data_IF_243947826374
#
_entry.id   IF_243947826374
#
_cell.length_a   1.000
_cell.length_b   1.000
_cell.length_c   1.000
_cell.angle_alpha   90.00
_cell.angle_beta   90.00
_cell.angle_gamma   90.00
#
_symmetry.space_group_name_H-M   'P 1'
#
loop_
_entity.id
_entity.type
_entity.pdbx_description
1 polymer ?
#
# COMPACT_ATOMS: atom_id res chain seq x y z
N UNK A 1 -2.75 20.30 -0.10
CA UNK A 1 -2.12 18.77 -0.08
C UNK A 1 -1.52 19.22 1.65
N UNK A 2 -1.59 18.99 2.52
CA UNK A 2 -1.53 19.07 3.92
C UNK A 2 -1.13 17.43 4.54
N UNK A 3 0.51 17.26 4.86
CA UNK A 3 0.70 16.36 5.99
C UNK A 3 1.68 16.71 7.26
N UNK A 4 0.92 16.48 8.47
CA UNK A 4 1.22 16.82 9.62
C UNK A 4 2.96 16.87 9.70
N UNK A 5 3.64 17.57 10.17
CA UNK A 5 4.95 17.95 10.12
C UNK A 5 5.40 16.55 11.38
N UNK A 6 4.57 16.30 12.11
CA UNK A 6 5.08 15.31 13.04
C UNK A 6 5.09 14.01 12.33
N UNK A 7 3.70 13.29 12.00
CA UNK A 7 3.38 12.52 11.30
C UNK A 7 4.98 12.05 9.84
N UNK A 8 5.09 13.30 9.11
CA UNK A 8 6.32 13.29 8.00
C UNK A 8 7.62 12.58 8.89
N UNK A 9 7.91 13.52 9.85
CA UNK A 9 9.39 13.15 10.52
C UNK A 9 9.44 12.22 10.67
N UNK A 10 8.29 11.38 11.89
CA UNK A 10 7.78 10.11 12.08
C UNK A 10 8.63 8.82 11.02
N UNK A 11 7.13 8.92 9.50
CA UNK A 11 8.05 8.08 8.50
C UNK A 11 9.19 7.94 8.07
N UNK A 12 9.99 8.92 8.10
CA UNK A 12 11.20 9.22 7.50
C UNK A 12 12.35 9.11 8.40
N UNK A 13 12.15 9.08 9.98
CA UNK A 13 12.70 8.61 11.35
C UNK A 13 13.07 6.83 11.02
N UNK A 14 11.73 6.70 10.80
CA UNK A 14 11.21 4.89 10.21
C UNK A 14 11.82 4.32 9.18
N UNK A 15 12.77 5.33 8.64
CA UNK A 15 13.09 5.17 6.91
C UNK A 15 12.01 4.87 5.64
N UNK A 16 11.05 5.32 6.23
CA UNK A 16 9.84 5.42 5.14
C UNK A 16 10.48 6.71 3.85
N UNK A 17 10.26 6.28 2.51
CA UNK A 17 10.74 7.90 1.79
C UNK A 17 9.59 8.20 1.18
N UNK A 18 9.77 9.46 0.69
CA UNK A 18 8.30 10.64 0.34
C UNK A 18 8.59 10.39 -1.04
N UNK A 19 7.78 9.96 -2.18
CA UNK A 19 7.93 10.64 -3.61
C UNK A 19 6.97 11.29 -4.00
N UNK A 20 7.41 12.34 -4.85
CA UNK A 20 6.54 13.79 -4.80
C UNK A 20 6.19 14.05 -6.51
N UNK A 21 5.22 14.36 -7.12
CA UNK A 21 4.99 14.76 -8.24
C UNK A 21 4.40 16.14 -8.32
N UNK A 22 5.41 17.06 -9.14
CA UNK A 22 5.35 18.11 -9.13
C UNK A 22 4.39 18.97 -10.67
N UNK A 23 3.81 19.89 -10.30
CA UNK A 23 3.25 20.62 -11.15
C UNK A 23 3.88 21.62 -10.72
N UNK A 24 4.55 22.45 -11.64
CA UNK A 24 5.43 23.93 -11.89
C UNK A 24 6.12 23.78 -10.44
N UNK A 25 5.92 24.65 -9.41
CA UNK A 25 6.81 24.79 -7.62
C UNK A 25 5.54 24.15 -6.78
N UNK A 26 4.14 23.36 -7.38
CA UNK A 26 3.27 22.50 -6.46
C UNK A 26 3.20 21.45 -6.57
N UNK A 27 3.32 20.63 -4.71
CA UNK A 27 3.18 19.01 -4.51
C UNK A 27 2.01 18.66 -5.16
N UNK A 28 1.72 18.01 -6.18
CA UNK A 28 0.24 17.53 -6.75
C UNK A 28 -0.24 16.28 -6.29
N UNK A 29 0.86 15.83 -6.42
CA UNK A 29 0.55 13.70 -5.46
C UNK A 29 2.04 13.50 -4.94
N UNK A 30 1.83 12.55 -4.03
CA UNK A 30 2.45 11.82 -3.83
C UNK A 30 2.53 10.51 -2.86
N UNK A 31 3.21 9.41 -3.25
CA UNK A 31 3.11 8.28 -2.29
C UNK A 31 4.28 7.85 -1.56
N UNK A 32 4.18 7.15 -0.42
CA UNK A 32 4.83 6.60 0.22
C UNK A 32 5.91 5.47 0.39
N UNK A 33 6.97 4.63 0.15
CA UNK A 33 7.80 3.73 0.35
C UNK A 33 8.21 3.20 1.45
N UNK A 34 7.70 1.93 1.74
CA UNK A 34 8.63 1.71 3.41
C UNK A 34 9.12 0.22 2.63
N UNK A 35 10.08 -0.38 3.14
CA UNK A 35 11.45 -1.47 3.28
C UNK A 35 11.37 -2.13 4.50
N UNK A 36 10.57 -1.49 5.86
CA UNK A 36 10.03 -1.48 7.29
C UNK A 36 8.49 -2.29 7.20
N UNK A 37 8.41 -2.96 8.53
CA UNK A 37 7.20 -3.00 9.05
C UNK A 37 6.23 -1.83 9.08
N UNK A 38 5.13 -1.98 8.27
CA UNK A 38 4.39 -0.50 8.44
C UNK A 38 2.54 -0.99 8.69
N UNK A 39 1.82 -0.21 8.96
CA UNK A 39 0.24 -0.48 9.13
C UNK A 39 -0.52 -0.34 8.45
N UNK A 40 -1.53 -1.19 7.67
CA UNK A 40 -2.20 -0.70 6.82
C UNK A 40 -3.96 -0.62 7.65
N UNK A 41 -4.11 0.61 7.63
CA UNK A 41 -5.21 1.22 8.48
C UNK A 41 -6.38 0.57 8.74
N UNK A 42 -6.28 0.14 6.98
CA UNK A 42 -7.78 0.28 6.42
C UNK A 42 -8.15 -1.50 6.45
N UNK A 43 -7.35 -2.38 6.59
CA UNK A 43 -7.57 -3.39 6.59
C UNK A 43 -6.86 -4.00 8.23
N UNK A 44 -6.44 -3.10 9.02
CA UNK A 44 -6.10 -3.34 10.24
C UNK A 44 -4.99 -4.37 10.21
N UNK A 45 -3.96 -4.45 9.06
CA UNK A 45 -2.97 -5.62 8.97
C UNK A 45 -1.92 -4.47 9.02
N UNK A 46 -0.56 -5.52 9.14
CA UNK A 46 0.92 -5.50 8.89
C UNK A 46 1.43 -5.62 8.09
N UNK A 47 1.92 -5.17 7.21
CA UNK A 47 2.65 -5.19 5.99
C UNK A 47 4.45 -5.76 6.64
N UNK A 48 5.24 -6.55 6.17
CA UNK A 48 6.35 -6.38 6.48
C UNK A 48 6.79 -6.93 4.81
N UNK A 49 7.72 -5.98 4.35
CA UNK A 49 8.20 -6.36 2.95
C UNK A 49 9.54 -7.24 3.45
N UNK A 50 9.91 -8.16 2.65
CA UNK A 50 11.45 -8.47 2.60
C UNK A 50 12.52 -7.96 2.52
N UNK A 51 13.45 -8.18 2.24
CA UNK A 51 14.79 -8.07 2.49
C UNK A 51 15.15 -7.38 0.87
N UNK A 52 14.34 -7.76 -0.37
CA UNK A 52 14.66 -6.89 -1.36
C UNK A 52 12.91 -6.87 -2.17
N UNK A 53 12.39 -6.29 -1.30
CA UNK A 53 10.97 -5.93 -1.38
C UNK A 53 10.28 -4.78 -0.90
N UNK A 54 9.35 -3.80 -0.99
CA UNK A 54 8.80 -2.48 -0.49
C UNK A 54 6.97 -2.42 -0.60
N UNK A 55 6.74 -1.82 0.07
CA UNK A 55 5.05 -1.28 0.39
C UNK A 55 5.03 0.06 -0.53
N UNK A 56 4.34 0.30 -1.48
CA UNK A 56 3.76 1.48 -1.43
C UNK A 56 2.22 1.59 -0.81
N UNK A 57 2.51 3.00 -0.33
CA UNK A 57 1.13 3.33 0.54
C UNK A 57 0.87 4.92 0.70
N UNK A 58 0.15 5.20 1.25
CA UNK A 58 -0.76 6.26 1.13
C UNK A 58 -0.25 7.17 0.01
N UNK A 59 -0.87 6.93 -0.96
CA UNK A 59 -0.59 8.12 -2.08
C UNK A 59 -2.02 8.63 -2.08
N UNK A 60 -1.78 9.45 -2.34
CA UNK A 60 -2.48 10.98 -2.85
C UNK A 60 -1.96 11.97 -3.89
N UNK A 61 -3.40 12.05 -5.00
CA UNK A 61 -3.64 13.43 -5.85
C UNK A 61 -3.98 14.22 -5.72
N UNK A 62 -4.05 15.60 -5.51
CA UNK A 62 -4.60 16.94 -5.37
C UNK A 62 -5.98 16.47 -5.92
N UNK A 63 -7.12 17.03 -5.41
CA UNK A 63 -8.54 16.77 -6.10
C UNK A 63 -8.44 17.24 -7.62
N UNK A 64 -7.47 19.02 -7.32
CA UNK A 64 -7.63 19.56 -9.07
C UNK A 64 -7.19 18.65 -10.15
N UNK A 65 -6.16 17.90 -9.11
CA UNK A 65 -4.94 17.54 -10.55
C UNK A 65 -5.29 16.18 -10.54
N UNK A 66 -6.37 15.28 -10.24
CA UNK A 66 -7.06 13.95 -10.87
C UNK A 66 -7.20 13.44 -11.91
N UNK A 67 -7.03 12.01 -12.25
CA UNK A 67 -7.41 12.12 -13.52
C UNK A 67 -6.40 12.25 -14.61
N UNK A 68 -5.38 13.41 -14.57
CA UNK A 68 -4.13 13.64 -15.27
C UNK A 68 -2.64 12.87 -15.07
N UNK A 69 -3.06 12.10 -14.53
CA UNK A 69 -1.57 11.04 -14.73
C UNK A 69 -0.74 10.93 -13.72
N UNK A 70 -0.65 12.69 -12.80
CA UNK A 70 0.18 12.46 -11.72
C UNK A 70 0.21 10.92 -10.58
N UNK A 71 -0.52 10.40 -10.30
CA UNK A 71 -0.61 9.22 -9.09
C UNK A 71 0.19 7.97 -9.96
N UNK A 72 -0.17 8.02 -11.55
CA UNK A 72 0.41 6.92 -12.34
C UNK A 72 2.01 7.13 -12.06
N UNK A 73 2.22 8.54 -12.32
CA UNK A 73 3.50 8.96 -12.56
C UNK A 73 4.49 8.53 -11.07
N UNK A 74 3.99 9.18 -10.22
CA UNK A 74 4.67 8.88 -8.62
C UNK A 74 4.62 6.89 -8.73
N UNK A 75 3.73 6.28 -8.87
CA UNK A 75 4.07 4.83 -8.59
C UNK A 75 4.72 4.25 -9.85
N UNK A 76 5.12 4.78 -11.13
CA UNK A 76 6.28 4.51 -11.78
C UNK A 76 7.50 5.02 -11.52
N UNK A 77 7.67 6.18 -11.26
CA UNK A 77 8.81 6.88 -10.45
C UNK A 77 9.22 6.16 -9.19
N UNK A 78 8.55 5.50 -8.38
CA UNK A 78 9.09 4.65 -6.86
C UNK A 78 9.22 3.36 -7.67
N UNK A 79 8.90 2.87 -8.72
CA UNK A 79 9.06 1.74 -9.28
C UNK A 79 10.44 1.66 -10.23
N UNK A 80 10.89 2.69 -10.81
CA UNK A 80 12.07 2.80 -11.28
C UNK A 80 13.38 3.00 -10.35
N UNK A 81 13.08 4.07 -9.15
CA UNK A 81 13.81 3.65 -8.40
C UNK A 81 14.04 3.04 -7.54
N UNK A 82 12.71 1.88 -7.11
CA UNK A 82 13.08 1.05 -6.24
C UNK A 82 13.81 -0.06 -7.15
N UNK A 83 13.88 -0.43 -8.94
CA UNK A 83 14.70 -1.34 -8.97
C UNK A 83 16.03 -1.14 -9.52
N UNK A 84 16.15 0.29 -9.48
CA UNK A 84 17.76 0.99 -9.39
C UNK A 84 18.56 0.71 -8.69
N UNK A 85 17.50 0.35 -6.94
CA UNK A 85 18.34 0.17 -5.58
C UNK A 85 18.55 -1.44 -5.73
N UNK A 86 18.09 -1.96 -6.80
CA UNK A 86 17.92 -3.54 -6.33
C UNK A 86 16.66 -4.35 -6.04
N UNK A 87 15.55 -3.48 -5.48
CA UNK A 87 14.41 -4.28 -5.11
C UNK A 87 14.34 -5.50 -6.59
N UNK A 88 13.19 -6.37 -6.47
CA UNK A 88 13.00 -7.35 -6.84
C UNK A 88 11.07 -7.34 -6.84
N UNK A 89 10.54 -6.72 -5.82
CA UNK A 89 9.20 -7.07 -5.61
C UNK A 89 8.46 -5.09 -4.98
N UNK A 90 7.52 -4.95 -5.94
CA UNK A 90 6.88 -4.26 -5.00
C UNK A 90 5.57 -4.30 -4.56
N UNK A 91 4.92 -4.12 -3.19
CA UNK A 91 3.22 -4.77 -2.44
C UNK A 91 2.96 -3.02 -3.15
N UNK A 92 1.95 -3.02 -3.13
CA UNK A 92 0.46 -1.85 -3.13
C UNK A 92 -0.62 -2.52 -3.14
N UNK A 93 -1.42 -1.61 -1.78
CA UNK A 93 -2.95 -2.05 -1.31
C UNK A 93 -3.79 -0.93 -2.02
N UNK A 94 -5.19 -1.32 -3.26
CA UNK A 94 -5.99 -0.35 -3.71
C UNK A 94 -7.39 -0.69 -3.19
N UNK A 95 -7.88 0.73 -2.44
CA UNK A 95 -9.48 0.29 -1.81
C UNK A 95 -10.41 0.77 -3.59
N UNK A 96 -10.26 1.20 -4.27
CA UNK A 96 -11.36 1.48 -5.18
C UNK A 96 -10.42 1.66 -6.58
N UNK A 97 -11.59 1.75 -7.84
CA UNK A 97 -11.45 1.91 -8.94
C UNK A 97 -11.73 3.07 -9.46
N UNK A 98 -10.72 4.14 -9.73
CA UNK A 98 -9.56 4.16 -11.10
C UNK A 98 -8.26 3.73 -10.10
N UNK A 99 -7.69 3.59 -9.41
CA UNK A 99 -6.34 3.31 -8.64
C UNK A 99 -5.69 1.88 -9.07
N UNK A 100 -6.80 1.01 -9.26
CA UNK A 100 -6.61 -0.64 -9.35
C UNK A 100 -6.43 -0.39 -10.86
N UNK A 101 -6.45 0.41 -12.13
CA UNK A 101 -6.45 0.05 -13.64
C UNK A 101 -4.80 0.72 -13.15
N UNK A 102 -5.15 1.87 -12.96
CA UNK A 102 -3.25 2.66 -13.02
C UNK A 102 -2.30 1.73 -12.10
N UNK A 103 -2.49 0.91 -11.38
CA UNK A 103 -1.20 0.27 -10.98
C UNK A 103 -0.94 -1.00 -11.50
N UNK A 104 -2.33 -1.63 -12.41
CA UNK A 104 -2.11 -2.36 -13.15
C UNK A 104 -1.18 -2.11 -14.31
N UNK A 105 -1.71 -0.56 -15.02
CA UNK A 105 -0.94 -0.36 -16.53
C UNK A 105 0.66 -0.07 -16.03
N UNK A 106 0.89 -0.22 -14.38
CA UNK A 106 2.33 -0.17 -13.85
C UNK A 106 3.05 -1.42 -13.83
N UNK A 107 2.23 -2.47 -14.32
CA UNK A 107 2.86 -3.69 -14.28
C UNK A 107 2.64 -4.25 -12.69
N UNK A 108 1.74 -3.96 -11.93
CA UNK A 108 1.30 -4.62 -10.70
C UNK A 108 0.33 -5.64 -11.21
N UNK A 109 0.56 -7.17 -10.12
CA UNK A 109 -0.90 -8.17 -10.93
C UNK A 109 -1.38 -8.67 -9.21
N UNK A 110 -2.83 -8.33 -9.51
CA UNK A 110 -3.59 -8.53 -8.28
C UNK A 110 -3.06 -9.75 -7.69
N UNK A 111 -2.42 -9.34 -6.33
CA UNK A 111 -2.11 -11.11 -5.47
C UNK A 111 -3.36 -11.91 -4.98
N UNK A 112 -4.15 -10.89 -3.54
CA UNK A 112 -4.93 -10.42 -2.99
C UNK A 112 -6.17 -10.33 -3.02
N UNK A 113 -7.56 -10.30 -2.78
CA UNK A 113 -8.86 -9.45 -2.56
C UNK A 113 -8.94 -9.68 -1.08
N UNK A 114 -9.65 -8.13 -0.59
CA UNK A 114 -10.00 -7.87 0.80
C UNK A 114 -10.87 -7.57 0.55
N UNK A 115 -12.14 -8.20 1.53
CA UNK A 115 -13.59 -7.19 2.02
C UNK A 115 -13.52 -6.98 3.46
N UNK A 116 -13.81 -5.88 3.68
CA UNK A 116 -14.00 -5.51 5.20
C UNK A 116 -15.08 -4.92 5.23
N UNK A 117 -15.79 -5.27 6.69
CA UNK A 117 -17.14 -4.48 7.14
C UNK A 117 -16.85 -4.27 8.84
N UNK A 118 -17.07 -3.47 9.02
CA UNK A 118 -17.12 -2.73 10.27
C UNK A 118 -18.47 -2.94 11.06
N UNK A 119 -18.74 -3.53 11.71
CA UNK A 119 -20.39 -3.25 12.22
C UNK A 119 -20.14 -4.04 13.66
N UNK A 120 -20.53 -3.19 14.95
CA UNK A 120 -20.98 -2.70 16.13
C UNK A 120 -19.55 -3.09 16.67
N UNK A 121 -18.17 -2.62 16.38
CA UNK A 121 -16.82 -2.75 17.01
C UNK A 121 -16.64 -3.98 16.44
N UNK A 122 -16.89 -4.55 15.95
CA UNK A 122 -16.30 -5.55 14.88
C UNK A 122 -15.56 -5.25 13.90
N UNK A 123 -14.52 -5.97 13.06
CA UNK A 123 -14.14 -5.90 12.51
C UNK A 123 -14.35 -7.15 11.77
N UNK A 124 -15.19 -7.79 10.30
CA UNK A 124 -14.55 -8.55 9.92
C UNK A 124 -14.15 -8.36 8.48
N UNK A 125 -13.11 -9.29 7.94
CA UNK A 125 -12.12 -9.62 7.35
C UNK A 125 -12.11 -10.90 6.22
N UNK A 126 -12.71 -10.45 4.99
CA UNK A 126 -12.66 -11.51 4.57
C UNK A 126 -11.27 -11.81 3.44
N UNK A 127 -10.51 -12.32 3.02
CA UNK A 127 -9.28 -12.39 2.38
C UNK A 127 -9.78 -13.91 1.20
N UNK A 128 -9.28 -13.05 0.26
CA UNK A 128 -9.73 -13.98 -0.93
C UNK A 128 -8.42 -13.94 -2.09
N UNK A 129 -8.10 -15.06 -2.83
CA UNK A 129 -7.26 -15.02 -3.82
C UNK A 129 -7.84 -14.21 -4.86
N UNK A 130 -6.48 -13.56 -5.79
CA UNK A 130 -7.26 -12.88 -6.58
C UNK A 130 -6.54 -13.62 -7.95
N UNK A 131 -7.17 -13.36 -8.88
CA UNK A 131 -6.69 -14.29 -10.41
C UNK A 131 -5.74 -13.76 -10.70
N UNK A 132 -4.63 -14.21 -10.98
CA UNK A 132 -3.57 -14.29 -11.07
C UNK A 132 -2.42 -15.31 -12.24
N UNK A 133 -1.87 -14.55 -12.84
CA UNK A 133 -1.38 -15.90 -13.62
C UNK A 133 0.25 -16.43 -12.99
N UNK A 134 0.62 -15.90 -11.51
CA UNK A 134 1.63 -16.52 -10.92
C UNK A 134 1.24 -16.34 -9.30
N UNK A 135 1.17 -18.11 -9.50
CA UNK A 135 0.78 -18.90 -7.74
C UNK A 135 1.83 -18.44 -6.79
N UNK A 136 3.11 -18.01 -7.27
CA UNK A 136 4.02 -17.60 -6.31
C UNK A 136 3.58 -16.39 -5.08
N UNK A 137 3.08 -15.40 -6.71
CA UNK A 137 2.52 -13.99 -5.71
C UNK A 137 1.53 -14.24 -4.54
N UNK A 138 0.62 -14.81 -4.61
CA UNK A 138 -0.11 -15.34 -3.62
C UNK A 138 0.52 -15.58 -2.77
N UNK A 139 1.22 -16.34 -2.36
CA UNK A 139 1.98 -17.10 -1.21
C UNK A 139 2.67 -16.02 -0.59
N UNK A 140 3.55 -15.26 -1.65
CA UNK A 140 4.50 -14.20 -1.03
C UNK A 140 4.03 -12.97 -0.58
N UNK A 141 2.25 -13.16 -0.86
CA UNK A 141 1.43 -11.56 -0.61
C UNK A 141 0.79 -11.89 0.99
N UNK A 142 0.98 -13.43 1.50
CA UNK A 142 0.67 -14.35 2.53
C UNK A 142 1.70 -13.81 3.62
N UNK A 143 3.07 -13.92 3.46
CA UNK A 143 3.84 -14.39 4.09
C UNK A 143 4.24 -12.63 4.42
N UNK A 144 4.20 -11.48 3.53
CA UNK A 144 4.55 -10.51 4.20
C UNK A 144 3.24 -9.64 4.62
N UNK A 145 1.98 -10.28 5.09
CA UNK A 145 0.74 -9.72 5.83
C UNK A 145 0.74 -10.23 6.71
N UNK A 146 0.28 -9.76 8.07
CA UNK A 146 -0.03 -10.54 9.29
C UNK A 146 -1.51 -9.57 10.30
N UNK A 147 -1.79 -10.88 10.96
CA UNK A 147 -2.97 -10.80 11.74
C UNK A 147 -1.91 -10.37 13.12
N UNK A 148 -1.35 -9.57 13.96
CA UNK A 148 -1.15 -9.93 15.29
C UNK A 148 0.17 -10.39 14.87
N UNK A 149 0.97 -10.28 14.34
CA UNK A 149 2.73 -11.13 14.22
C UNK A 149 2.21 -12.19 13.36
N UNK A 150 0.62 -12.86 13.02
CA UNK A 150 0.92 -13.90 12.38
C UNK A 150 0.39 -14.16 11.22
N UNK A 151 1.04 -14.95 9.79
CA UNK A 151 0.91 -14.41 8.65
C UNK A 151 -0.97 -14.95 8.37
N UNK A 152 -1.00 -14.26 6.68
CA UNK A 152 -1.91 -13.80 6.96
C UNK A 152 -3.02 -15.57 5.94
N UNK A 153 -4.10 -15.55 6.86
CA UNK A 153 -4.73 -16.89 6.04
C UNK A 153 -5.97 -16.78 5.07
N UNK A 154 -5.96 -16.87 3.90
CA UNK A 154 -7.16 -17.16 3.08
C UNK A 154 -8.15 -17.51 3.75
N UNK A 155 -10.07 -16.46 3.58
CA UNK A 155 -10.83 -17.46 4.82
C UNK A 155 -11.14 -15.79 5.21
N UNK A 156 -12.42 -16.07 6.36
CA UNK A 156 -12.81 -15.14 6.96
C UNK A 156 -12.31 -14.86 8.16
N UNK A 157 -12.02 -13.69 8.88
CA UNK A 157 -12.14 -13.69 10.25
C UNK A 157 -12.68 -12.16 10.70
N UNK A 158 -12.53 -12.49 11.98
CA UNK A 158 -13.37 -11.57 13.14
C UNK A 158 -12.50 -11.35 13.91
N UNK A 159 -12.80 -9.81 14.67
CA UNK A 159 -11.83 -9.39 15.82
C UNK A 159 -12.61 -8.01 16.39
N UNK A 160 -12.33 -7.42 17.51
CA UNK A 160 -12.81 -6.63 17.62
C UNK A 160 -11.74 -5.40 17.25
N UNK A 161 -12.37 -4.41 16.74
CA UNK A 161 -11.68 -3.32 15.97
C UNK A 161 -10.64 -2.12 16.54
N UNK A 162 -9.45 -1.93 16.08
CA UNK A 162 -8.83 -1.24 16.91
C UNK A 162 -8.35 -0.20 16.07
N UNK A 163 -8.65 1.02 16.65
CA UNK A 163 -8.32 2.16 15.69
C UNK A 163 -6.96 2.27 17.01
N UNK A 164 -5.73 2.27 15.88
CA UNK A 164 -4.57 2.30 15.69
C UNK A 164 -4.28 3.62 15.12
N UNK A 165 -4.16 4.86 16.39
CA UNK A 165 -3.85 6.02 15.76
C UNK A 165 -2.24 6.29 15.28
N UNK A 166 -2.36 6.81 13.79
CA UNK A 166 -0.96 6.87 13.48
C UNK A 166 0.23 8.25 14.02
#
# INVERSE_FOLDING_TARGET
>A
MQIDRDVLDARIARGCRCFVARSDDEVVAFGWLATRTEWIGELELEITPRDSEAYIWNCATHPAYRRQGFFRAVVNGIAIQARREGLTRLWIGTIDIPPAKAVADAGFAPALRFTTVWHAGIRWLRVRRAETPDPDLQLAAREVLAIRGRPLRIGTSMKRAVLRRH
#
